data_IF_165201139224
#
_entry.id   IF_165201139224
#
_cell.length_a   1.000
_cell.length_b   1.000
_cell.length_c   1.000
_cell.angle_alpha   90.00
_cell.angle_beta   90.00
_cell.angle_gamma   90.00
#
_symmetry.space_group_name_H-M   'P 1'
#
loop_
_entity.id
_entity.type
_entity.pdbx_description
1 polymer ?
#
# COMPACT_ATOMS: atom_id res chain seq x y z
N UNK A 1 -41.51 -20.31 18.22
CA UNK A 1 -40.70 -21.51 18.79
C UNK A 1 -39.84 -20.50 19.57
N UNK A 2 -40.16 -20.93 21.29
CA UNK A 2 -39.99 -20.63 22.59
C UNK A 2 -38.43 -21.29 22.32
N UNK A 3 -37.34 -20.97 22.71
CA UNK A 3 -36.00 -21.28 22.96
C UNK A 3 -36.17 -21.53 24.14
N UNK A 4 -35.35 -23.00 24.82
CA UNK A 4 -35.48 -23.31 26.43
C UNK A 4 -34.42 -22.62 27.09
N UNK A 5 -35.06 -22.40 28.43
CA UNK A 5 -34.37 -21.60 29.36
C UNK A 5 -32.29 -22.17 28.75
N UNK A 6 -32.39 -23.50 29.04
CA UNK A 6 -31.42 -24.35 29.02
C UNK A 6 -30.44 -24.01 27.89
N UNK A 7 -31.27 -23.79 26.47
CA UNK A 7 -30.70 -23.28 25.12
C UNK A 7 -29.83 -22.21 25.24
N UNK A 8 -30.51 -21.29 25.96
CA UNK A 8 -30.18 -20.21 26.09
C UNK A 8 -28.67 -19.61 26.53
N UNK A 9 -28.81 -20.74 28.09
CA UNK A 9 -27.45 -20.52 28.43
C UNK A 9 -25.99 -21.53 27.76
N UNK A 10 -26.75 -22.25 27.01
CA UNK A 10 -25.50 -23.18 26.00
C UNK A 10 -25.15 -22.47 24.80
N UNK A 11 -26.61 -21.45 24.33
CA UNK A 11 -26.01 -20.72 23.30
C UNK A 11 -25.45 -19.65 23.71
N UNK A 12 -25.85 -19.02 24.68
CA UNK A 12 -24.13 -17.90 25.47
C UNK A 12 -23.24 -18.17 25.82
N UNK A 13 -23.15 -19.84 26.06
CA UNK A 13 -21.61 -19.92 26.63
C UNK A 13 -20.92 -20.40 25.34
N UNK A 14 -21.04 -20.33 24.32
CA UNK A 14 -20.35 -20.67 22.94
C UNK A 14 -20.04 -19.77 21.81
N UNK A 15 -21.36 -18.87 22.07
CA UNK A 15 -21.60 -17.27 21.51
C UNK A 15 -20.58 -16.51 21.79
N UNK A 16 -19.61 -16.63 22.86
CA UNK A 16 -18.62 -15.17 23.49
C UNK A 16 -17.22 -15.97 23.21
N UNK A 17 -16.99 -16.98 23.02
CA UNK A 17 -15.56 -17.41 22.63
C UNK A 17 -15.62 -17.54 21.27
N UNK A 18 -16.64 -17.67 20.76
CA UNK A 18 -17.03 -17.72 19.38
C UNK A 18 -17.11 -16.28 18.06
N UNK A 19 -17.40 -15.33 19.26
CA UNK A 19 -17.17 -14.47 18.82
C UNK A 19 -15.84 -13.60 18.84
N UNK A 20 -15.30 -13.72 20.08
CA UNK A 20 -13.87 -13.40 20.40
C UNK A 20 -12.72 -14.08 19.45
N UNK A 21 -13.15 -15.23 19.15
CA UNK A 21 -12.28 -16.20 18.37
C UNK A 21 -12.46 -15.84 16.86
N UNK A 22 -13.43 -15.38 16.33
CA UNK A 22 -14.33 -14.80 15.00
C UNK A 22 -12.94 -13.21 14.56
N UNK A 23 -13.36 -12.48 15.69
CA UNK A 23 -12.59 -11.22 16.06
C UNK A 23 -11.11 -11.45 16.07
N UNK A 24 -10.65 -11.86 16.50
CA UNK A 24 -9.38 -12.43 16.60
C UNK A 24 -8.84 -13.12 15.10
N UNK A 25 -9.57 -13.78 14.86
CA UNK A 25 -8.96 -14.30 13.23
C UNK A 25 -8.83 -13.21 12.00
N UNK A 26 -10.19 -12.44 12.04
CA UNK A 26 -10.65 -11.42 11.37
C UNK A 26 -9.46 -10.29 11.31
N UNK A 27 -8.96 -9.95 12.49
CA UNK A 27 -7.97 -9.24 12.68
C UNK A 27 -6.57 -9.58 12.52
N UNK A 28 -6.38 -11.02 12.55
CA UNK A 28 -4.76 -11.39 11.96
C UNK A 28 -4.68 -11.40 10.20
N UNK A 29 -6.12 -11.82 9.50
CA UNK A 29 -6.31 -11.80 8.25
C UNK A 29 -5.85 -10.53 8.00
N UNK A 30 -6.27 -9.65 8.15
CA UNK A 30 -6.61 -8.14 7.98
C UNK A 30 -4.82 -7.06 8.51
N UNK A 31 -4.43 -7.78 9.45
CA UNK A 31 -3.17 -7.41 9.54
C UNK A 31 -2.20 -8.30 8.25
N UNK A 32 -2.35 -9.15 8.06
CA UNK A 32 -1.82 -10.35 7.10
C UNK A 32 -1.86 -9.79 6.10
N UNK A 33 -3.16 -8.95 5.17
CA UNK A 33 -3.62 -8.25 3.88
C UNK A 33 -2.67 -7.38 3.84
N UNK A 34 -2.61 -6.28 5.42
CA UNK A 34 -2.15 -4.77 5.76
C UNK A 34 0.02 -5.02 5.50
N UNK A 35 0.18 -5.94 5.70
CA UNK A 35 1.68 -6.30 5.60
C UNK A 35 2.03 -6.75 4.31
N UNK A 36 1.37 -7.22 3.21
CA UNK A 36 1.69 -7.56 2.36
C UNK A 36 1.24 -6.28 1.40
N UNK A 37 0.31 -5.20 1.47
CA UNK A 37 0.20 -4.26 0.81
C UNK A 37 1.36 -3.48 1.52
N UNK A 38 1.96 -3.21 2.21
CA UNK A 38 2.99 -2.60 2.63
C UNK A 38 4.27 -2.82 2.10
N UNK A 39 4.43 -4.11 2.19
CA UNK A 39 5.53 -4.89 1.18
C UNK A 39 5.66 -3.99 -0.18
N UNK A 40 4.27 -4.74 -0.93
CA UNK A 40 4.32 -4.90 -2.17
C UNK A 40 4.25 -2.98 -2.82
N UNK A 41 3.41 -2.56 -1.86
CA UNK A 41 3.43 -0.53 -2.27
C UNK A 41 4.71 -0.08 -2.23
N UNK A 42 5.90 -0.63 -2.00
CA UNK A 42 7.21 0.37 -1.56
C UNK A 42 7.14 1.45 -0.29
N UNK A 43 6.55 1.19 0.20
CA UNK A 43 6.21 1.85 1.86
C UNK A 43 7.02 1.80 2.50
N UNK A 44 7.75 0.11 2.44
CA UNK A 44 9.13 0.08 3.06
C UNK A 44 10.25 0.85 3.07
N UNK A 45 10.17 1.46 1.09
CA UNK A 45 11.18 1.97 0.65
C UNK A 45 11.11 3.59 1.33
N UNK A 46 10.00 3.78 1.73
CA UNK A 46 10.05 5.38 1.86
C UNK A 46 9.99 5.74 3.46
N UNK A 47 9.70 4.69 4.10
CA UNK A 47 10.48 4.91 5.81
C UNK A 47 11.79 4.65 5.69
N UNK A 48 12.72 3.43 4.97
CA UNK A 48 14.17 2.89 5.37
C UNK A 48 14.67 4.22 4.44
N UNK A 49 14.10 5.05 3.52
CA UNK A 49 14.67 6.48 2.94
C UNK A 49 15.69 7.41 4.78
N UNK A 50 15.31 6.75 5.44
CA UNK A 50 16.21 7.53 7.09
C UNK A 50 17.31 7.12 7.40
N UNK A 51 18.53 8.07 7.55
CA UNK A 51 19.30 8.11 7.33
C UNK A 51 19.50 6.69 8.63
N UNK A 52 18.92 6.56 9.83
CA UNK A 52 18.74 5.94 10.91
C UNK A 52 18.08 4.49 10.81
N UNK A 53 17.93 4.10 9.52
CA UNK A 53 17.57 2.83 9.54
C UNK A 53 18.95 2.22 8.43
N UNK A 54 19.73 2.85 7.84
CA UNK A 54 20.94 2.34 6.90
C UNK A 54 21.31 0.56 7.59
N UNK A 55 21.35 0.43 9.08
CA UNK A 55 21.73 -1.05 9.50
C UNK A 55 20.80 -2.02 9.05
N UNK A 56 19.56 -2.08 8.78
CA UNK A 56 18.37 -2.47 8.80
C UNK A 56 18.16 -2.87 7.14
N UNK A 57 18.56 -2.38 6.38
CA UNK A 57 18.77 -2.48 4.92
C UNK A 57 19.17 -3.83 4.33
N UNK A 58 20.38 -4.01 4.93
CA UNK A 58 20.60 -5.78 5.22
C UNK A 58 20.11 -6.60 4.69
N UNK A 59 18.85 -6.80 5.74
CA UNK A 59 17.90 -7.87 5.84
C UNK A 59 16.59 -7.16 5.15
N UNK A 60 16.39 -6.48 4.29
CA UNK A 60 15.08 -6.62 3.26
C UNK A 60 15.25 -7.72 2.09
N UNK A 61 14.70 -7.90 1.91
CA UNK A 61 14.76 -9.02 0.92
C UNK A 61 14.51 -8.40 -0.35
N UNK A 62 15.79 -8.69 -0.90
CA UNK A 62 15.77 -7.92 -2.98
C UNK A 62 14.73 -8.82 -3.76
N UNK A 63 13.40 -8.46 -3.35
CA UNK A 63 12.64 -8.92 -4.77
C UNK A 63 13.22 -8.13 -5.71
N UNK A 64 14.25 -8.14 -6.56
CA UNK A 64 13.91 -7.72 -7.87
C UNK A 64 15.35 -6.47 -7.64
N UNK A 65 16.57 -6.77 -8.03
CA UNK A 65 17.52 -5.44 -7.61
C UNK A 65 16.97 -4.63 -9.11
N UNK A 66 16.46 -3.99 -8.71
CA UNK A 66 15.97 -2.69 -9.76
C UNK A 66 17.90 -2.15 -9.50
N UNK A 67 18.15 -2.33 -10.87
CA UNK A 67 19.26 -2.01 -11.06
C UNK A 67 20.08 -0.65 -11.93
N UNK A 68 19.28 0.51 -10.51
CA UNK A 68 19.39 1.77 -10.97
C UNK A 68 20.44 1.97 -11.50
N UNK A 69 20.94 3.31 -11.49
CA UNK A 69 22.46 3.59 -11.32
C UNK A 69 22.94 3.18 -10.38
N UNK A 70 24.03 2.60 -10.66
CA UNK A 70 25.54 2.85 -9.37
C UNK A 70 25.46 4.59 -9.43
N UNK A 71 25.50 5.25 -8.27
CA UNK A 71 25.58 6.52 -7.78
C UNK A 71 27.10 6.18 -7.69
N UNK A 72 28.06 5.88 -8.61
CA UNK A 72 29.33 6.65 -9.16
C UNK A 72 29.33 8.02 -9.48
N UNK A 73 30.26 8.78 -8.38
CA UNK A 73 30.24 9.75 -8.48
C UNK A 73 31.69 10.15 -9.18
N UNK A 74 31.36 9.71 -10.68
CA UNK A 74 32.10 10.03 -11.27
C UNK A 74 31.27 10.67 -12.52
N UNK A 75 32.57 11.02 -13.91
CA UNK A 75 31.88 12.45 -14.89
C UNK A 75 30.66 11.41 -15.95
N UNK A 76 29.24 12.68 -15.71
CA UNK A 76 28.62 12.18 -16.31
C UNK A 76 28.21 11.59 -17.79
N UNK A 77 28.18 10.69 -18.36
CA UNK A 77 28.87 10.48 -20.30
C UNK A 77 27.36 10.16 -20.72
N UNK A 78 27.68 10.07 -22.25
CA UNK A 78 26.42 9.74 -22.87
C UNK A 78 25.68 8.72 -22.88
N UNK A 79 26.48 7.71 -22.43
CA UNK A 79 25.90 6.23 -22.47
C UNK A 79 25.01 6.21 -21.00
N UNK A 80 25.15 6.80 -19.76
CA UNK A 80 24.71 7.14 -18.35
C UNK A 80 22.94 7.78 -18.99
N UNK A 81 23.18 9.28 -19.64
CA UNK A 81 22.29 10.24 -20.48
C UNK A 81 21.06 8.71 -20.97
N UNK A 82 21.28 8.05 -22.34
CA UNK A 82 20.72 7.19 -23.11
C UNK A 82 20.56 6.20 -22.18
N UNK A 83 21.10 5.56 -21.23
CA UNK A 83 20.03 5.11 -19.93
C UNK A 83 18.78 5.55 -19.24
N UNK A 84 19.43 6.94 -19.11
CA UNK A 84 18.84 7.40 -17.97
C UNK A 84 17.47 7.65 -18.99
N UNK A 85 17.07 7.99 -20.09
CA UNK A 85 16.28 8.28 -21.31
C UNK A 85 15.77 6.51 -21.32
N UNK A 86 16.17 5.74 -21.37
CA UNK A 86 15.27 4.78 -21.75
C UNK A 86 14.36 4.08 -20.28
N UNK A 87 15.24 4.49 -19.38
CA UNK A 87 14.14 3.88 -18.01
C UNK A 87 13.24 5.12 -17.92
N UNK A 88 13.19 6.28 -17.99
CA UNK A 88 12.73 7.34 -17.65
C UNK A 88 11.30 7.23 -18.94
N UNK A 89 11.64 6.66 -19.76
CA UNK A 89 10.45 6.55 -20.94
C UNK A 89 9.55 5.60 -20.39
N UNK A 90 10.17 4.47 -19.58
CA UNK A 90 9.73 3.74 -19.62
C UNK A 90 8.58 3.44 -18.64
N UNK A 91 9.19 4.29 -17.29
CA UNK A 91 8.41 4.75 -15.85
C UNK A 91 7.47 5.37 -16.52
N UNK A 92 7.43 6.17 -17.22
CA UNK A 92 6.64 7.22 -17.42
C UNK A 92 5.34 6.85 -18.79
N UNK A 93 5.76 5.48 -19.01
CA UNK A 93 5.03 5.01 -20.13
C UNK A 93 3.73 4.19 -19.01
N UNK A 94 4.85 3.79 -17.89
CA UNK A 94 4.09 2.72 -16.82
C UNK A 94 3.45 3.71 -15.78
N UNK A 95 3.47 5.10 -15.59
CA UNK A 95 3.07 6.14 -15.28
C UNK A 95 1.23 6.39 -15.65
N UNK A 96 1.53 6.43 -16.52
CA UNK A 96 0.39 6.35 -18.03
C UNK A 96 -0.87 5.54 -17.98
N UNK A 97 -0.20 4.53 -17.75
CA UNK A 97 -1.15 3.39 -17.91
C UNK A 97 -1.85 3.25 -15.93
N UNK A 98 -1.70 3.82 -15.12
CA UNK A 98 -1.85 4.17 -13.39
C UNK A 98 -3.01 5.54 -14.14
N UNK A 99 -3.04 6.05 -14.96
CA UNK A 99 -3.55 7.17 -15.20
C UNK A 99 -4.78 7.09 -14.21
N UNK A 100 -5.75 6.54 -14.34
CA UNK A 100 -6.48 5.98 -13.31
C UNK A 100 -7.03 6.07 -11.94
N UNK A 101 -5.60 5.57 -11.52
CA UNK A 101 -5.32 5.47 -9.96
C UNK A 101 -4.93 7.01 -9.07
N UNK A 102 -4.33 7.98 -10.23
CA UNK A 102 -4.11 8.93 -10.11
C UNK A 102 -4.94 9.96 -10.62
N UNK A 103 -6.18 9.97 -11.07
CA UNK A 103 -7.07 10.62 -11.88
C UNK A 103 -7.50 11.86 -10.47
N UNK A 104 -7.39 12.10 -11.07
CA UNK A 104 -8.39 13.80 -10.52
C UNK A 104 -9.84 13.79 -9.88
N UNK A 105 -10.54 12.90 -10.27
CA UNK A 105 -11.82 12.16 -10.51
C UNK A 105 -12.26 12.26 -8.73
N UNK A 106 -11.51 12.11 -7.50
CA UNK A 106 -12.01 11.56 -6.49
C UNK A 106 -11.60 13.01 -5.55
N UNK A 107 -10.88 13.78 -6.27
CA UNK A 107 -10.92 15.48 -5.78
C UNK A 107 -11.66 16.43 -6.70
N UNK A 108 -12.03 15.98 -7.50
CA UNK A 108 -13.13 16.80 -8.03
C UNK A 108 -14.16 17.56 -7.49
N UNK A 109 -14.47 18.90 -7.87
CA UNK A 109 -15.30 19.43 -6.85
C UNK A 109 -16.65 18.67 -6.45
N UNK A 110 -17.14 17.82 -7.74
CA UNK A 110 -18.53 16.79 -7.44
C UNK A 110 -18.49 15.90 -6.20
N UNK A 111 -17.14 15.50 -6.04
CA UNK A 111 -16.75 14.40 -5.41
C UNK A 111 -16.28 15.00 -3.93
N UNK A 112 -16.17 16.00 -4.03
CA UNK A 112 -15.78 16.91 -2.64
C UNK A 112 -17.01 17.37 -2.37
N UNK A 113 -17.88 17.85 -3.05
CA UNK A 113 -19.26 18.09 -2.15
C UNK A 113 -19.30 20.24 -2.60
N UNK A 114 -18.26 20.35 -3.30
CA UNK A 114 -18.31 22.01 -3.20
C UNK A 114 -19.15 22.35 -3.95
N UNK A 115 -20.26 23.07 -3.93
CA UNK A 115 -21.25 23.61 -5.04
C UNK A 115 -20.63 24.73 -4.91
N UNK A 116 -19.84 24.87 -6.27
CA UNK A 116 -19.55 26.19 -6.48
C UNK A 116 -20.68 27.36 -7.07
N UNK A 117 -20.96 28.23 -6.27
CA UNK A 117 -22.43 28.89 -6.32
C UNK A 117 -22.31 29.84 -7.82
N UNK A 118 -22.61 29.61 -9.00
CA UNK A 118 -22.74 30.83 -10.22
C UNK A 118 -23.38 31.61 -9.52
N UNK A 119 -22.82 32.98 -9.72
CA UNK A 119 -23.48 33.98 -9.42
C UNK A 119 -23.49 34.36 -10.72
N UNK A 120 -24.50 34.15 -11.43
CA UNK A 120 -24.84 35.20 -12.82
C UNK A 120 -24.74 36.71 -12.51
#
# INVERSE_FOLDING_TARGET
>A
MKINFWERIVVSRWLFPTVIASAILTSLILVSVSLVLYNQSGAAQLDLSRPSFQAVRSKAQQSEPFNGFEASSGPLNEKDLGRFERLYIKKNSEMHSYSEDFSPNPLSDKSLGIVVRQND
#
